data_IF_844688320373
#
_entry.id   IF_844688320373
#
_cell.length_a   1.000
_cell.length_b   1.000
_cell.length_c   1.000
_cell.angle_alpha   90.00
_cell.angle_beta   90.00
_cell.angle_gamma   90.00
#
_symmetry.space_group_name_H-M   'P 1'
#
loop_
_entity.id
_entity.type
_entity.pdbx_description
1 polymer ?
#
# COMPACT_ATOMS: atom_id res chain seq x y z
N UNK A 1 33.65 -23.27 -25.83
CA UNK A 1 32.40 -22.91 -26.18
C UNK A 1 32.14 -21.40 -25.24
N UNK A 2 32.14 -20.75 -26.06
CA UNK A 2 31.65 -19.28 -25.14
C UNK A 2 30.27 -19.50 -24.94
N UNK A 3 29.60 -19.66 -24.07
CA UNK A 3 28.01 -19.66 -24.02
C UNK A 3 27.25 -18.51 -24.58
N UNK A 4 26.88 -18.62 -25.45
CA UNK A 4 26.06 -16.80 -25.94
C UNK A 4 25.32 -16.58 -25.19
N UNK A 5 25.75 -15.42 -24.32
CA UNK A 5 24.45 -15.03 -23.28
C UNK A 5 23.00 -14.44 -24.43
N UNK A 6 22.06 -14.79 -24.63
CA UNK A 6 20.87 -14.39 -25.43
C UNK A 6 20.72 -12.69 -24.80
N UNK A 7 20.47 -11.88 -26.48
CA UNK A 7 19.96 -10.37 -25.67
C UNK A 7 19.01 -10.49 -24.79
N UNK A 8 19.43 -9.82 -23.74
CA UNK A 8 18.37 -8.96 -22.63
C UNK A 8 17.34 -8.64 -23.51
N UNK A 9 16.34 -8.55 -23.47
CA UNK A 9 14.94 -7.53 -24.12
C UNK A 9 15.29 -6.19 -23.38
N UNK A 10 15.12 -5.15 -24.39
CA UNK A 10 15.25 -4.05 -24.17
C UNK A 10 14.31 -3.71 -22.93
N UNK A 11 14.88 -2.87 -22.01
CA UNK A 11 14.36 -2.01 -20.83
C UNK A 11 13.47 -1.18 -21.05
N UNK A 12 12.21 -1.05 -20.95
CA UNK A 12 11.27 -0.34 -21.29
C UNK A 12 11.96 1.12 -20.54
N UNK A 13 11.80 2.09 -21.34
CA UNK A 13 11.94 3.15 -21.04
C UNK A 13 10.94 4.08 -20.15
N UNK A 14 11.02 4.33 -18.99
CA UNK A 14 10.52 5.04 -17.90
C UNK A 14 9.62 6.38 -18.82
N UNK A 15 10.02 6.98 -19.67
CA UNK A 15 8.19 7.75 -20.31
C UNK A 15 7.32 7.11 -21.05
N UNK A 16 7.35 5.72 -21.39
CA UNK A 16 6.57 5.12 -21.98
C UNK A 16 5.35 5.07 -20.45
N UNK A 17 5.83 4.73 -19.48
CA UNK A 17 5.10 4.40 -18.68
C UNK A 17 4.58 5.84 -17.79
N UNK A 18 4.86 6.76 -18.38
CA UNK A 18 4.41 8.30 -18.17
C UNK A 18 3.65 8.75 -19.02
N UNK A 19 3.85 8.50 -19.96
CA UNK A 19 3.21 8.56 -21.50
C UNK A 19 1.38 7.83 -21.62
N UNK A 20 1.82 6.27 -20.72
CA UNK A 20 0.75 5.44 -20.69
C UNK A 20 -0.41 5.86 -19.31
N UNK A 21 0.43 6.71 -18.33
CA UNK A 21 -0.23 7.35 -17.11
C UNK A 21 -1.04 8.72 -17.89
N UNK A 22 -0.32 9.60 -18.49
CA UNK A 22 -0.86 10.96 -18.50
C UNK A 22 -2.06 10.32 -19.82
N UNK A 23 -2.03 10.12 -20.72
CA UNK A 23 -2.73 9.67 -22.01
C UNK A 23 -3.55 8.77 -21.62
N UNK A 24 -3.91 8.11 -20.18
CA UNK A 24 -5.18 7.33 -19.99
C UNK A 24 -6.46 7.84 -20.24
N UNK A 25 -7.39 7.04 -20.36
CA UNK A 25 -8.96 7.43 -20.51
C UNK A 25 -9.58 7.99 -18.93
N UNK A 26 -8.97 7.92 -17.70
CA UNK A 26 -9.43 8.28 -16.25
C UNK A 26 -8.11 9.96 -16.61
N UNK A 27 -7.14 9.80 -17.41
CA UNK A 27 -6.34 11.70 -16.95
C UNK A 27 -7.52 12.95 -16.91
N UNK A 28 -8.57 12.58 -17.46
CA UNK A 28 -9.19 13.85 -16.85
C UNK A 28 -9.23 14.25 -15.33
N UNK A 29 -9.37 12.85 -14.75
CA UNK A 29 -9.67 12.97 -13.59
C UNK A 29 -8.86 13.76 -12.70
N UNK A 30 -7.56 13.90 -12.75
CA UNK A 30 -6.19 15.03 -12.37
C UNK A 30 -6.44 15.97 -12.62
N UNK A 31 -7.24 17.11 -13.12
CA UNK A 31 -7.56 18.55 -14.12
C UNK A 31 -8.60 18.75 -12.92
N UNK A 32 -9.71 17.50 -12.30
CA UNK A 32 -10.49 18.14 -11.55
C UNK A 32 -10.15 18.67 -10.41
N UNK A 33 -10.61 19.35 -9.66
CA UNK A 33 -10.58 19.46 -8.25
C UNK A 33 -10.19 18.61 -7.07
N UNK A 34 -10.99 17.56 -7.31
CA UNK A 34 -10.31 16.59 -6.48
C UNK A 34 -8.91 15.96 -5.98
N UNK A 35 -9.45 15.49 -4.60
CA UNK A 35 -7.89 14.90 -4.05
C UNK A 35 -6.98 13.94 -4.70
N UNK A 36 -7.15 13.33 -5.70
CA UNK A 36 -7.07 12.26 -6.85
C UNK A 36 -5.63 12.68 -7.34
N UNK A 37 -5.18 13.49 -7.79
CA UNK A 37 -3.70 14.24 -7.99
C UNK A 37 -3.01 14.03 -7.41
N UNK A 38 -3.06 14.38 -6.05
CA UNK A 38 -2.52 14.95 -4.60
C UNK A 38 -2.11 13.41 -4.52
N UNK A 39 -3.39 12.41 -3.93
CA UNK A 39 -3.26 11.39 -3.91
C UNK A 39 -2.37 10.32 -4.65
N UNK A 40 -2.19 10.53 -5.78
CA UNK A 40 -1.47 10.23 -6.72
C UNK A 40 -0.15 10.31 -6.32
N UNK A 41 0.37 11.42 -6.43
CA UNK A 41 1.44 11.84 -5.84
C UNK A 41 2.30 11.53 -4.91
N UNK A 42 1.35 11.63 -3.85
CA UNK A 42 1.67 11.23 -2.60
C UNK A 42 2.33 9.77 -2.23
N UNK A 43 1.31 8.88 -3.20
CA UNK A 43 1.06 7.42 -2.89
C UNK A 43 2.34 7.59 -4.26
N UNK A 44 3.14 8.12 -5.10
CA UNK A 44 3.91 7.84 -6.20
C UNK A 44 5.45 8.13 -5.14
N UNK A 45 5.45 9.11 -4.24
CA UNK A 45 6.44 9.81 -3.38
C UNK A 45 6.52 8.21 -2.14
N UNK A 46 5.60 7.94 -1.83
CA UNK A 46 5.38 7.13 -0.71
C UNK A 46 6.11 5.28 -1.28
N UNK A 47 5.90 5.39 -2.24
CA UNK A 47 6.50 4.19 -2.97
C UNK A 47 8.04 3.89 -3.49
N UNK A 48 8.22 5.42 -3.99
CA UNK A 48 9.79 5.85 -4.04
C UNK A 48 10.46 5.73 -2.52
N UNK A 49 9.81 6.03 -1.45
CA UNK A 49 10.83 6.51 -0.39
C UNK A 49 10.84 4.74 -0.05
N UNK A 50 9.87 3.72 -0.37
CA UNK A 50 10.08 2.57 0.58
C UNK A 50 11.16 1.70 -0.73
N UNK A 51 11.25 1.96 -1.86
CA UNK A 51 11.81 1.47 -2.94
C UNK A 51 13.40 2.05 -2.62
N UNK A 52 13.67 3.39 -2.09
CA UNK A 52 14.89 3.89 -1.77
C UNK A 52 15.25 3.54 -0.45
N UNK A 53 14.53 2.88 0.43
CA UNK A 53 14.68 2.56 1.54
C UNK A 53 14.99 3.51 3.03
N UNK A 54 14.44 5.10 2.65
CA UNK A 54 13.90 6.17 2.85
C UNK A 54 12.90 5.92 4.02
N UNK A 55 13.07 5.37 4.90
CA UNK A 55 11.99 4.51 5.53
C UNK A 55 11.28 5.63 6.94
N UNK A 56 11.97 6.94 7.34
CA UNK A 56 12.01 8.33 7.77
C UNK A 56 10.62 9.21 7.48
N UNK A 57 11.47 9.22 5.62
CA UNK A 57 10.80 10.30 4.67
C UNK A 57 9.37 9.92 4.40
N UNK A 58 8.97 7.96 4.49
CA UNK A 58 7.80 7.31 4.39
C UNK A 58 6.48 7.92 5.12
N UNK A 59 7.73 8.36 6.70
CA UNK A 59 6.24 8.59 7.69
C UNK A 59 5.53 9.15 7.18
N UNK A 60 5.73 10.87 7.19
CA UNK A 60 5.22 12.21 6.77
C UNK A 60 4.40 12.06 5.74
N UNK A 61 4.90 11.69 4.75
CA UNK A 61 4.19 11.50 3.35
C UNK A 61 3.24 10.49 3.11
N UNK A 62 3.34 9.31 4.13
CA UNK A 62 1.99 8.06 4.11
C UNK A 62 1.25 9.15 5.00
N UNK A 63 1.48 9.47 5.81
CA UNK A 63 0.67 10.14 6.59
C UNK A 63 -0.41 11.77 6.00
N UNK A 64 0.64 11.92 5.01
CA UNK A 64 -0.38 13.12 4.28
C UNK A 64 -1.02 12.17 3.14
N UNK A 65 -0.91 11.25 2.66
CA UNK A 65 -1.54 10.33 1.74
C UNK A 65 -2.73 10.12 2.53
N UNK A 66 -2.97 9.57 3.84
CA UNK A 66 -3.94 8.69 4.75
C UNK A 66 -4.64 9.94 4.85
N UNK A 67 -4.30 11.25 5.13
CA UNK A 67 -5.15 12.64 5.24
C UNK A 67 -5.75 13.19 4.22
N UNK A 68 -5.10 12.68 2.81
CA UNK A 68 -5.94 12.87 1.49
C UNK A 68 -6.73 11.74 1.20
N UNK A 69 -6.44 10.99 1.42
CA UNK A 69 -7.56 9.69 1.03
C UNK A 69 -7.33 8.35 2.10
N UNK A 70 -8.66 7.33 2.86
CA UNK A 70 -8.24 6.49 3.41
C UNK A 70 -7.13 5.30 2.75
N UNK A 71 -6.02 5.76 2.72
CA UNK A 71 -5.11 5.29 2.20
C UNK A 71 -4.07 3.79 2.61
N UNK A 72 -4.04 4.74 4.20
CA UNK A 72 -3.33 3.69 4.71
C UNK A 72 -3.34 2.30 5.24
N UNK A 73 -4.34 1.73 5.14
CA UNK A 73 -4.47 0.05 4.75
C UNK A 73 -3.80 -0.23 4.34
N UNK A 74 -4.06 -0.13 2.93
CA UNK A 74 -3.34 -0.62 1.14
C UNK A 74 -2.05 -0.38 1.37
N UNK A 75 -1.61 1.30 1.69
CA UNK A 75 -0.05 1.84 1.46
C UNK A 75 0.83 0.52 2.69
N UNK A 76 0.05 0.47 3.78
CA UNK A 76 0.78 0.00 4.91
C UNK A 76 0.92 -1.85 4.05
N UNK A 77 -0.43 -2.20 3.64
CA UNK A 77 -0.01 -3.70 2.98
C UNK A 77 1.02 -4.02 2.00
N UNK A 78 1.04 -2.66 1.12
CA UNK A 78 2.34 -2.96 0.20
C UNK A 78 3.64 -2.63 0.78
N UNK A 79 3.93 -2.10 2.24
CA UNK A 79 4.96 -2.08 2.58
C UNK A 79 5.42 -3.25 3.53
N UNK A 80 4.21 -3.77 4.08
CA UNK A 80 4.37 -4.81 4.82
C UNK A 80 4.99 -5.93 3.98
N UNK A 81 3.93 -6.66 2.21
CA UNK A 81 4.56 -7.01 1.72
C UNK A 81 5.95 -6.82 0.92
N UNK A 82 6.37 -5.90 0.97
CA UNK A 82 7.80 -5.68 0.53
C UNK A 82 8.93 -5.81 1.74
N UNK A 83 8.52 -5.22 3.02
CA UNK A 83 9.08 -5.90 4.20
C UNK A 83 9.16 -7.70 3.83
N UNK A 84 8.16 -8.36 3.67
CA UNK A 84 7.70 -9.61 3.73
C UNK A 84 9.31 -10.27 2.54
N UNK A 85 8.91 -9.51 1.44
CA UNK A 85 9.53 -9.91 0.50
C UNK A 85 11.44 -10.05 0.84
N UNK A 86 11.35 -9.01 1.18
CA UNK A 86 12.97 -8.78 1.40
C UNK A 86 13.35 -9.35 2.37
N UNK A 87 12.53 -9.57 3.61
CA UNK A 87 12.70 -10.75 4.25
C UNK A 87 13.60 -12.51 4.20
N UNK A 88 12.47 -12.56 3.52
CA UNK A 88 12.48 -13.86 2.47
C UNK A 88 13.56 -13.51 1.33
N UNK A 89 14.04 -13.04 1.12
CA UNK A 89 15.20 -12.53 -0.43
C UNK A 89 16.34 -13.10 0.75
N UNK A 90 16.68 -12.32 1.74
CA UNK A 90 17.93 -12.08 2.76
C UNK A 90 17.85 -13.81 3.57
N UNK A 91 16.54 -14.21 4.12
CA UNK A 91 17.18 -15.59 4.36
C UNK A 91 17.37 -16.55 3.11
N UNK A 92 16.88 -16.58 1.85
CA UNK A 92 17.66 -17.20 1.11
C UNK A 92 19.00 -16.83 0.26
N UNK A 93 19.18 -15.94 0.43
CA UNK A 93 20.51 -15.43 0.34
C UNK A 93 22.02 -15.99 1.24
N UNK A 94 21.15 -15.72 2.62
CA UNK A 94 22.41 -16.74 3.69
C UNK A 94 22.25 -18.40 3.52
N UNK A 95 20.82 -18.60 3.26
CA UNK A 95 20.96 -20.17 3.10
C UNK A 95 21.81 -20.72 1.98
N UNK A 96 22.11 -19.84 0.82
CA UNK A 96 22.86 -20.07 -0.26
C UNK A 96 24.40 -20.16 -0.05
N UNK A 97 24.70 -18.91 1.11
CA UNK A 97 26.41 -19.00 1.32
C UNK A 97 26.88 -19.82 2.46
N UNK A 98 25.94 -20.07 3.49
CA UNK A 98 26.30 -21.43 4.33
C UNK A 98 25.34 -21.95 5.21
N UNK A 99 24.71 -23.20 4.35
CA UNK A 99 23.96 -24.42 4.85
C UNK A 99 24.25 -25.20 6.07
N UNK A 100 25.47 -24.68 6.65
CA UNK A 100 25.80 -24.87 8.30
C UNK A 100 25.08 -24.85 9.71
N UNK A 101 24.53 -23.49 9.19
CA UNK A 101 23.81 -22.96 10.44
C UNK A 101 22.34 -23.25 10.33
N UNK A 102 21.84 -23.59 11.27
CA UNK A 102 20.34 -23.66 11.75
C UNK A 102 19.34 -23.11 10.83
N UNK A 103 18.07 -23.35 10.41
CA UNK A 103 17.24 -23.07 9.60
C UNK A 103 16.41 -21.34 10.60
N UNK A 104 16.54 -21.94 11.41
CA UNK A 104 16.02 -21.24 12.62
C UNK A 104 16.67 -19.75 12.65
N UNK A 105 18.10 -20.14 13.07
CA UNK A 105 18.89 -19.39 13.43
C UNK A 105 18.73 -18.02 11.98
N UNK A 106 18.85 -18.39 10.85
CA UNK A 106 19.44 -17.87 9.35
C UNK A 106 17.83 -16.85 9.48
N UNK A 107 16.35 -17.70 9.60
CA UNK A 107 15.14 -16.70 9.56
C UNK A 107 14.83 -15.92 10.63
N UNK A 108 15.78 -15.89 12.06
CA UNK A 108 15.87 -14.70 13.28
C UNK A 108 16.28 -13.85 12.72
N UNK A 109 17.93 -14.18 11.94
CA UNK A 109 18.59 -12.92 11.87
C UNK A 109 18.11 -12.14 10.54
N UNK A 110 17.57 -12.26 9.91
CA UNK A 110 16.87 -12.34 8.79
C UNK A 110 15.64 -10.88 8.89
N UNK A 111 15.15 -12.17 10.01
CA UNK A 111 13.30 -10.99 10.64
C UNK A 111 13.83 -9.70 11.22
N UNK A 112 15.05 -10.09 12.28
CA UNK A 112 15.72 -9.23 12.91
C UNK A 112 16.40 -8.05 11.94
N UNK A 113 16.68 -8.14 11.39
CA UNK A 113 17.78 -7.49 10.33
C UNK A 113 16.48 -5.98 9.79
N UNK A 114 15.47 -6.41 10.11
CA UNK A 114 14.32 -5.50 9.12
C UNK A 114 13.02 -5.79 9.81
N UNK A 115 13.31 -5.75 10.82
CA UNK A 115 12.38 -5.15 12.79
C UNK A 115 11.80 -3.74 12.10
N UNK A 116 12.73 -2.59 11.66
CA UNK A 116 12.06 -1.63 11.72
C UNK A 116 11.35 -1.02 10.65
N UNK A 117 11.55 -1.85 9.21
CA UNK A 117 10.48 -1.99 8.32
C UNK A 117 9.10 -2.10 8.51
N UNK A 118 9.11 -3.24 9.42
CA UNK A 118 7.65 -3.99 9.61
C UNK A 118 6.96 -2.90 10.58
N UNK A 119 7.90 -2.14 12.01
CA UNK A 119 7.22 -1.35 12.80
C UNK A 119 6.90 -0.10 12.07
N UNK A 120 7.34 0.04 10.60
CA UNK A 120 6.89 0.94 9.38
C UNK A 120 5.62 0.90 9.14
N UNK A 121 5.74 -0.24 8.56
CA UNK A 121 4.37 -1.09 7.84
C UNK A 121 3.57 -0.69 8.86
N UNK A 122 3.42 -1.18 9.86
CA UNK A 122 2.66 -1.71 11.00
C UNK A 122 1.95 0.52 11.51
N UNK A 123 3.16 1.23 11.60
CA UNK A 123 2.83 2.80 11.68
C UNK A 123 2.22 3.03 10.83
N UNK A 124 2.53 2.74 9.20
CA UNK A 124 1.84 3.23 8.09
C UNK A 124 -0.08 2.58 7.76
N UNK A 125 -0.03 1.86 8.29
CA UNK A 125 -1.25 0.68 8.58
C UNK A 125 -1.86 1.88 9.40
N UNK A 126 -1.80 2.33 10.96
CA UNK A 126 -2.14 2.66 11.81
C UNK A 126 -3.04 4.34 11.56
N UNK A 127 -2.13 4.79 10.77
CA UNK A 127 -2.72 5.75 9.94
C UNK A 127 -4.36 5.92 9.23
N UNK A 128 -5.14 4.80 9.00
CA UNK A 128 -6.09 3.96 8.70
C UNK A 128 -6.86 5.01 8.89
N UNK A 129 -6.59 4.69 10.96
CA UNK A 129 -8.15 5.28 11.65
C UNK A 129 -7.80 6.80 12.31
N UNK A 130 -6.94 7.73 11.26
CA UNK A 130 -7.33 9.09 11.35
C UNK A 130 -7.86 9.76 10.97
N UNK A 131 -8.65 9.27 10.40
CA UNK A 131 -10.40 9.97 9.45
C UNK A 131 -11.56 9.40 11.28
N UNK A 132 -11.25 8.06 11.03
CA UNK A 132 -12.28 7.53 12.53
C UNK A 132 -12.17 8.16 13.47
N UNK A 133 -10.84 8.36 14.07
CA UNK A 133 -10.44 9.42 15.36
C UNK A 133 -10.48 10.84 15.36
N UNK A 134 -10.22 11.16 14.03
CA UNK A 134 -11.18 12.58 14.36
C UNK A 134 -12.03 12.88 14.12
N UNK A 135 -13.17 12.09 13.23
CA UNK A 135 -14.63 11.85 13.37
C UNK A 135 -15.20 11.67 14.84
N UNK A 136 -14.08 11.03 15.40
CA UNK A 136 -15.10 10.43 16.66
C UNK A 136 -14.58 11.75 17.57
N UNK A 137 -13.61 12.03 17.67
CA UNK A 137 -13.06 13.22 18.76
C UNK A 137 -14.05 14.32 18.27
N UNK A 138 -14.03 14.97 17.10
CA UNK A 138 -15.11 16.12 16.67
C UNK A 138 -16.91 16.35 17.32
N UNK A 139 -17.56 14.87 16.92
CA UNK A 139 -18.95 14.38 17.59
C UNK A 139 -19.20 13.97 18.31
N UNK A 140 -18.20 13.31 19.26
CA UNK A 140 -18.12 12.58 20.08
C UNK A 140 -18.95 11.32 20.11
N UNK A 141 -19.04 10.53 18.83
CA UNK A 141 -19.31 9.30 18.71
C UNK A 141 -18.71 8.29 17.62
N UNK A 142 -18.12 7.27 18.16
CA UNK A 142 -17.31 6.50 17.76
C UNK A 142 -17.47 6.29 16.51
N UNK A 143 -18.72 5.64 15.80
CA UNK A 143 -19.29 5.27 14.73
C UNK A 143 -19.52 6.58 13.44
N UNK A 144 -19.23 7.58 13.74
CA UNK A 144 -19.08 9.05 13.22
C UNK A 144 -18.88 8.76 11.58
N UNK A 145 -17.41 8.67 11.49
CA UNK A 145 -17.01 8.12 10.12
C UNK A 145 -17.68 7.14 9.31
N UNK A 146 -18.05 6.05 10.26
CA UNK A 146 -18.87 4.36 9.51
C UNK A 146 -20.14 5.65 8.94
N UNK A 147 -20.68 6.28 9.74
CA UNK A 147 -22.42 6.90 9.20
C UNK A 147 -22.44 7.23 8.46
N UNK A 148 -20.87 8.54 7.82
CA UNK A 148 -20.41 9.32 7.01
C UNK A 148 -20.29 8.37 5.90
N UNK A 149 -19.63 7.94 5.64
CA UNK A 149 -19.37 6.50 4.91
C UNK A 149 -20.72 5.62 4.34
N UNK A 150 -21.36 5.71 5.22
CA UNK A 150 -22.62 4.48 4.90
C UNK A 150 -23.73 5.79 3.94
N UNK A 151 -23.90 6.88 4.60
CA UNK A 151 -24.96 8.02 4.08
C UNK A 151 -24.54 8.29 2.49
N UNK A 152 -23.14 8.28 2.16
CA UNK A 152 -22.92 8.31 0.77
C UNK A 152 -23.41 7.42 0.04
N UNK A 153 -23.36 6.34 0.45
CA UNK A 153 -23.91 4.86 -0.35
C UNK A 153 -25.63 5.11 -0.47
N UNK A 154 -26.32 5.75 -0.25
CA UNK A 154 -27.32 6.07 -0.15
C UNK A 154 -28.26 4.89 0.48
N UNK A 155 -27.36 3.77 1.21
CA UNK A 155 -28.24 2.54 1.72
C UNK A 155 -28.29 2.73 3.39
N UNK A 156 -29.37 2.47 3.80
CA UNK A 156 -29.92 2.18 5.46
C UNK A 156 -28.79 1.06 5.70
N UNK A 157 -28.16 0.75 7.19
CA UNK A 157 -27.82 0.01 7.19
C UNK A 157 -27.91 -0.58 8.84
N UNK A 158 -29.17 -1.66 8.21
CA UNK A 158 -30.21 -2.21 9.63
C UNK A 158 -28.80 -3.04 9.83
N UNK A 159 -28.13 -3.50 9.50
CA UNK A 159 -27.52 -4.70 10.44
C UNK A 159 -25.40 -4.75 9.65
N UNK A 160 -24.80 -4.46 11.12
CA UNK A 160 -23.44 -4.05 10.54
C UNK A 160 -22.68 -5.55 9.58
N UNK A 161 -22.97 -6.56 9.75
CA UNK A 161 -22.68 -8.06 8.97
C UNK A 161 -23.01 -7.78 7.87
N UNK A 162 -23.55 -7.24 6.97
CA UNK A 162 -23.91 -6.94 5.45
C UNK A 162 -23.02 -6.45 4.49
N UNK A 163 -22.01 -5.70 5.08
CA UNK A 163 -21.05 -4.67 4.15
C UNK A 163 -20.15 -5.69 3.35
N UNK A 164 -19.96 -6.84 3.52
CA UNK A 164 -18.53 -7.94 3.21
C UNK A 164 -19.75 -8.13 1.77
N UNK A 165 -21.26 -8.52 2.11
CA UNK A 165 -21.51 -9.58 1.35
C UNK A 165 -22.24 -8.75 0.37
N UNK A 166 -23.10 -7.51 1.10
CA UNK A 166 -23.01 -6.13 -0.66
C UNK A 166 -22.50 -5.72 -1.18
N UNK A 167 -20.60 -5.85 -0.59
CA UNK A 167 -19.56 -5.82 -1.84
C UNK A 167 -19.61 -6.64 -2.49
N UNK A 168 -19.21 -7.72 -1.82
CA UNK A 168 -19.36 -8.57 -2.83
C UNK A 168 -20.40 -8.98 -4.12
N UNK A 169 -21.66 -8.84 -3.51
CA UNK A 169 -22.95 -9.20 -4.74
C UNK A 169 -22.94 -7.65 -5.51
N UNK A 170 -22.53 -6.40 -5.53
CA UNK A 170 -22.54 -5.30 -6.10
C UNK A 170 -21.16 -5.88 -7.32
N UNK A 171 -20.00 -6.13 -6.70
CA UNK A 171 -18.80 -6.76 -7.36
C UNK A 171 -19.15 -7.64 -8.56
N UNK A 172 -20.47 -8.40 -8.37
CA UNK A 172 -21.13 -9.53 -9.18
C UNK A 172 -22.00 -8.96 -10.43
N UNK A 173 -22.46 -7.79 -10.05
CA UNK A 173 -23.99 -7.10 -10.93
C UNK A 173 -23.06 -6.26 -11.90
N UNK A 174 -21.79 -5.77 -12.00
CA UNK A 174 -20.83 -4.82 -12.29
C UNK A 174 -20.38 -5.92 -13.98
N UNK A 175 -19.88 -6.66 -13.06
CA UNK A 175 -18.92 -7.91 -13.92
C UNK A 175 -19.43 -9.29 -14.66
N UNK A 176 -20.85 -9.63 -14.55
CA UNK A 176 -21.73 -10.55 -15.21
C UNK A 176 -22.54 -9.53 -15.98
#
# INVERSE_FOLDING_TARGET
ARRGVAPQPPKPHPLWALAVYAFSPASPIFVTGYAEALSTLLLALSVWCVVRGRYILLLPVALLTALSRPLGVPLGAFVGLWWFWCTVSDYLARRSDDSSQSVLSDAWAAFRGRLGQLLGALLVCSFAFVHPLHAALRTGRPDAYLATELGWSFRKVEDGHQYFAQWVHQFNLYYV
#
